data_IF_731229949080
#
_entry.id   IF_731229949080
#
_cell.length_a   1.000
_cell.length_b   1.000
_cell.length_c   1.000
_cell.angle_alpha   90.00
_cell.angle_beta   90.00
_cell.angle_gamma   90.00
#
_symmetry.space_group_name_H-M   'P 1'
#
loop_
_entity.id
_entity.type
_entity.pdbx_description
1 polymer ?
#
# COMPACT_ATOMS: atom_id res chain seq x y z
N UNK A 1 -26.08 -5.70 -2.62
CA UNK A 1 -26.21 -6.43 -1.91
C UNK A 1 -27.42 -7.81 -2.14
N UNK A 2 -27.31 -8.67 -2.00
CA UNK A 2 -28.36 -9.28 -1.52
C UNK A 2 -29.42 -9.56 -0.97
N UNK A 3 -30.35 -9.34 -1.04
CA UNK A 3 -31.39 -9.06 -0.08
C UNK A 3 -31.35 -8.07 1.18
N UNK A 4 -31.25 -7.03 0.74
CA UNK A 4 -30.66 -6.20 1.08
C UNK A 4 -29.28 -5.69 2.55
N UNK A 5 -28.48 -7.01 2.58
CA UNK A 5 -27.73 -7.49 3.61
C UNK A 5 -27.62 -8.94 4.08
N UNK A 6 -26.78 -9.60 3.63
CA UNK A 6 -26.59 -11.13 4.05
C UNK A 6 -25.58 -11.23 5.29
N UNK A 7 -25.10 -11.85 6.05
CA UNK A 7 -23.75 -12.52 6.19
C UNK A 7 -22.56 -12.82 5.03
N UNK A 8 -21.76 -12.41 5.57
CA UNK A 8 -20.66 -12.72 4.30
C UNK A 8 -19.26 -13.70 5.42
N UNK A 9 -19.10 -14.31 4.95
CA UNK A 9 -17.50 -14.94 5.02
C UNK A 9 -16.41 -15.18 4.13
N UNK A 10 -15.39 -14.40 4.64
CA UNK A 10 -14.58 -14.55 3.44
C UNK A 10 -13.39 -15.88 3.51
N UNK A 11 -13.07 -16.59 2.39
CA UNK A 11 -12.08 -17.60 2.93
C UNK A 11 -10.35 -17.15 1.57
N UNK A 12 -9.77 -15.92 1.71
CA UNK A 12 -8.85 -15.41 1.01
C UNK A 12 -8.23 -16.71 0.33
N UNK A 13 -7.68 -16.80 -0.54
CA UNK A 13 -6.56 -18.22 -1.22
C UNK A 13 -5.08 -17.60 -1.27
N UNK A 14 -5.53 -16.04 -1.84
CA UNK A 14 -4.06 -15.34 -2.35
C UNK A 14 -3.65 -15.05 -0.50
N UNK A 15 -2.19 -14.41 -0.76
CA UNK A 15 -1.17 -13.65 0.28
C UNK A 15 -1.69 -12.59 0.27
N UNK A 16 -2.10 -11.57 -0.27
CA UNK A 16 -2.41 -10.35 -0.51
C UNK A 16 -3.78 -9.94 -0.13
N UNK A 17 -4.42 -10.81 -0.69
CA UNK A 17 -6.27 -10.88 0.15
C UNK A 17 -6.54 -11.38 1.48
N UNK A 18 -5.83 -11.80 1.94
CA UNK A 18 -5.67 -12.32 3.29
C UNK A 18 -5.30 -11.73 3.86
N UNK A 19 -4.17 -10.68 4.00
CA UNK A 19 -3.78 -9.35 4.97
C UNK A 19 -3.56 -8.63 4.66
N UNK A 20 -4.09 -7.70 3.05
CA UNK A 20 -4.66 -6.24 3.20
C UNK A 20 -6.26 -6.18 2.44
N UNK A 21 -6.81 -6.97 1.84
CA UNK A 21 -8.10 -6.32 0.92
C UNK A 21 -8.76 -7.27 1.68
N UNK A 22 -9.46 -8.60 2.20
CA UNK A 22 -10.39 -8.70 2.45
C UNK A 22 -10.20 -9.21 4.03
N UNK A 23 -9.55 -10.22 4.59
CA UNK A 23 -9.95 -10.34 5.99
C UNK A 23 -10.12 -8.82 6.96
N UNK A 24 -9.52 -7.94 6.61
CA UNK A 24 -8.63 -6.77 7.15
C UNK A 24 -9.71 -5.38 6.80
N UNK A 25 -10.18 -5.05 5.17
CA UNK A 25 -10.84 -3.78 4.83
C UNK A 25 -12.35 -4.64 4.61
N UNK A 26 -13.34 -3.35 5.66
CA UNK A 26 -14.92 -3.46 4.88
C UNK A 26 -15.15 -2.36 2.98
N UNK A 27 -13.93 -2.28 2.91
CA UNK A 27 -14.03 -1.95 0.98
C UNK A 27 -14.54 -2.88 0.20
N UNK A 28 -16.22 -3.08 0.06
CA UNK A 28 -16.29 -4.21 -1.22
C UNK A 28 -17.08 -2.94 -2.47
N UNK A 29 -16.24 -3.30 -3.51
CA UNK A 29 -16.10 -2.38 -4.77
C UNK A 29 -15.61 -2.98 -5.96
N UNK A 30 -16.49 -1.94 -6.95
CA UNK A 30 -16.20 -2.97 -8.20
C UNK A 30 -15.51 -1.90 -9.55
N UNK A 31 -14.96 -1.86 -10.53
CA UNK A 31 -14.27 -0.92 -11.40
C UNK A 31 -15.34 -0.31 -12.16
N UNK A 32 -15.71 0.73 -12.88
CA UNK A 32 -16.72 1.27 -13.84
C UNK A 32 -16.14 2.05 -14.36
N UNK A 33 -16.65 2.05 -15.54
CA UNK A 33 -15.75 3.32 -16.81
C UNK A 33 -14.70 4.08 -16.68
N UNK A 34 -13.99 2.67 -16.61
CA UNK A 34 -12.01 2.60 -16.45
C UNK A 34 -11.79 3.48 -15.11
N UNK A 35 -12.53 3.62 -13.83
CA UNK A 35 -11.91 4.33 -12.72
C UNK A 35 -11.94 2.78 -11.86
N UNK A 36 -11.06 2.53 -11.23
CA UNK A 36 -11.01 1.75 -9.98
C UNK A 36 -11.86 1.93 -8.74
N UNK A 37 -12.50 0.85 -8.47
CA UNK A 37 -13.15 0.10 -7.33
C UNK A 37 -14.60 1.56 -6.86
N UNK A 38 -14.88 2.32 -7.91
CA UNK A 38 -15.61 3.48 -7.88
C UNK A 38 -17.18 3.20 -7.31
N UNK A 39 -17.50 2.09 -7.59
CA UNK A 39 -19.15 1.85 -7.25
C UNK A 39 -18.74 0.82 -6.11
N UNK A 40 -19.07 0.87 -4.72
CA UNK A 40 -18.85 0.26 -3.37
C UNK A 40 -19.38 0.33 -2.16
N UNK A 41 -19.60 -0.01 -1.55
CA UNK A 41 -19.90 -0.47 -0.16
C UNK A 41 -19.22 -0.84 0.83
N UNK A 42 -18.94 0.28 2.19
CA UNK A 42 -18.63 -0.72 3.77
C UNK A 42 -18.94 -1.95 3.76
N UNK A 43 -19.26 -3.11 4.16
CA UNK A 43 -19.57 -4.02 4.43
C UNK A 43 -18.47 -5.21 5.18
N UNK A 44 -18.87 -4.99 6.28
CA UNK A 44 -17.94 -6.00 7.45
C UNK A 44 -18.33 -7.68 7.57
N UNK A 45 -17.47 -8.36 6.82
CA UNK A 45 -17.70 -9.43 6.88
C UNK A 45 -17.78 -10.42 8.17
N UNK A 46 -18.64 -11.10 8.50
CA UNK A 46 -18.91 -12.06 9.44
C UNK A 46 -17.31 -12.63 10.20
N UNK A 47 -16.78 -13.47 9.56
CA UNK A 47 -15.72 -13.79 10.11
C UNK A 47 -14.59 -13.81 8.80
N UNK A 48 -13.81 -14.05 8.78
CA UNK A 48 -12.64 -14.28 7.54
C UNK A 48 -11.97 -15.80 8.01
N UNK A 49 -11.62 -16.58 7.15
CA UNK A 49 -11.18 -18.25 7.50
C UNK A 49 -9.68 -17.94 6.90
N UNK A 50 -8.54 -17.73 7.23
CA UNK A 50 -7.75 -17.93 6.38
C UNK A 50 -6.39 -19.05 6.44
N UNK A 51 -6.54 -19.79 5.75
CA UNK A 51 -5.68 -20.91 5.25
C UNK A 51 -4.22 -21.12 4.83
N UNK A 52 -3.35 -20.77 5.20
CA UNK A 52 -1.93 -20.57 4.56
C UNK A 52 -1.52 -21.45 3.59
N UNK A 53 -1.83 -22.58 3.64
CA UNK A 53 -1.89 -23.99 2.85
C UNK A 53 -2.10 -23.38 1.29
N UNK A 54 -2.91 -22.59 1.06
CA UNK A 54 -3.03 -22.14 -0.07
C UNK A 54 -1.98 -21.49 -0.77
N UNK A 55 -0.69 -20.87 -0.30
CA UNK A 55 0.15 -20.12 -0.51
C UNK A 55 0.82 -21.34 -0.96
N UNK A 56 1.14 -22.29 -0.93
CA UNK A 56 1.78 -23.32 -1.33
C UNK A 56 1.89 -23.06 -2.82
N UNK A 57 0.62 -22.94 -3.37
CA UNK A 57 0.04 -22.84 -5.19
C UNK A 57 0.29 -21.81 -5.52
N UNK A 58 0.66 -20.86 -4.88
CA UNK A 58 0.78 -19.38 -5.30
C UNK A 58 2.23 -19.27 -6.47
N UNK A 59 1.85 -18.72 -7.24
CA UNK A 59 3.20 -18.20 -8.48
C UNK A 59 3.95 -17.10 -8.15
N UNK A 60 5.21 -16.99 -8.44
CA UNK A 60 5.84 -15.49 -7.77
C UNK A 60 4.90 -14.26 -7.47
N UNK A 61 4.31 -13.67 -8.96
CA UNK A 61 3.55 -12.93 -9.22
C UNK A 61 2.35 -12.22 -7.67
N UNK A 62 1.43 -13.34 -7.50
CA UNK A 62 0.94 -13.41 -6.49
C UNK A 62 1.68 -13.53 -5.13
N UNK A 63 2.52 -14.06 -5.06
CA UNK A 63 3.29 -14.00 -3.73
C UNK A 63 3.93 -12.64 -3.37
N UNK A 64 4.26 -11.68 -4.53
CA UNK A 64 4.77 -10.82 -4.92
C UNK A 64 3.97 -9.60 -4.73
N UNK A 65 2.81 -9.54 -5.22
CA UNK A 65 1.74 -9.01 -5.11
C UNK A 65 1.16 -8.65 -3.13
N UNK A 66 1.41 -9.48 -2.69
CA UNK A 66 1.27 -9.46 -0.95
C UNK A 66 2.21 -8.68 -0.42
N UNK A 67 3.79 -9.34 -0.52
CA UNK A 67 5.38 -8.75 -0.40
C UNK A 67 5.16 -7.26 -0.57
N UNK A 68 4.37 -6.70 -1.80
CA UNK A 68 4.09 -5.26 -2.06
C UNK A 68 3.54 -4.19 -1.20
N UNK A 69 2.30 -4.86 -0.53
CA UNK A 69 1.90 -4.51 0.20
C UNK A 69 2.30 -4.42 2.06
N UNK A 70 3.33 -5.67 2.26
CA UNK A 70 4.20 -6.04 3.46
C UNK A 70 5.21 -4.92 3.57
N UNK A 71 5.49 -4.52 2.00
CA UNK A 71 6.51 -3.30 1.49
C UNK A 71 6.44 -2.06 1.88
N UNK A 72 4.88 -2.27 1.59
CA UNK A 72 4.62 -0.86 1.70
C UNK A 72 4.20 -0.64 3.58
N UNK A 73 3.87 -1.28 4.62
CA UNK A 73 3.93 -1.85 5.79
C UNK A 73 5.14 -1.23 6.42
N UNK A 74 6.15 -1.77 5.82
CA UNK A 74 7.41 -1.17 6.47
C UNK A 74 8.06 -0.05 6.29
N UNK A 75 7.49 0.59 4.51
CA UNK A 75 7.54 1.92 4.97
C UNK A 75 7.19 3.20 6.03
N UNK A 76 6.05 2.37 6.39
CA UNK A 76 4.97 2.97 6.65
C UNK A 76 5.35 3.07 8.48
N UNK A 77 5.53 1.79 8.86
CA UNK A 77 5.38 1.86 10.21
C UNK A 77 6.96 1.26 10.94
N UNK A 78 7.89 1.25 9.92
CA UNK A 78 9.58 0.61 10.24
C UNK A 78 9.59 -0.26 10.89
N UNK A 79 10.33 -0.60 12.03
CA UNK A 79 10.69 -1.60 13.35
C UNK A 79 10.51 -2.96 12.43
N UNK A 80 9.71 -3.77 13.40
CA UNK A 80 9.31 -4.93 12.84
C UNK A 80 8.70 -5.40 11.42
N UNK A 81 8.09 -4.39 10.91
CA UNK A 81 7.87 -4.63 9.84
C UNK A 81 8.88 -4.51 9.10
N UNK A 82 9.75 -3.46 8.85
CA UNK A 82 11.36 -3.28 7.88
C UNK A 82 11.83 -4.58 8.34
N UNK A 83 12.26 -5.10 9.34
CA UNK A 83 13.04 -6.35 9.39
C UNK A 83 12.37 -7.44 8.89
N UNK A 84 10.95 -7.91 9.19
CA UNK A 84 11.03 -8.33 8.28
C UNK A 84 11.15 -8.71 6.60
N UNK A 85 10.81 -7.03 6.37
CA UNK A 85 11.08 -7.31 4.78
C UNK A 85 12.06 -6.80 4.57
N UNK A 86 13.26 -6.56 5.33
CA UNK A 86 14.88 -6.87 4.96
C UNK A 86 15.12 -8.32 4.93
N UNK A 87 14.84 -8.70 5.72
CA UNK A 87 14.98 -10.26 6.39
C UNK A 87 14.30 -11.35 4.67
N UNK A 88 13.23 -10.87 4.25
CA UNK A 88 12.83 -11.45 3.03
C UNK A 88 13.03 -11.62 2.09
N UNK A 89 13.29 -10.09 1.50
CA UNK A 89 14.09 -9.38 0.05
C UNK A 89 15.13 -9.37 0.25
N UNK A 90 15.88 -9.03 0.89
CA UNK A 90 17.46 -8.82 0.88
C UNK A 90 17.82 -9.67 1.13
N UNK A 91 18.34 -10.54 1.96
CA UNK A 91 18.65 -12.00 2.17
C UNK A 91 18.13 -13.37 1.69
N UNK A 92 16.86 -13.21 1.80
CA UNK A 92 16.33 -14.50 1.21
C UNK A 92 15.72 -14.51 -0.51
N UNK A 93 15.82 -13.22 -0.74
CA UNK A 93 15.05 -13.03 -1.90
C UNK A 93 13.69 -13.97 -2.39
N UNK A 94 12.73 -12.93 -1.52
CA UNK A 94 11.14 -13.46 -1.32
C UNK A 94 11.03 -14.86 -1.13
N UNK A 95 11.47 -15.58 -0.94
CA UNK A 95 11.45 -17.00 -0.66
C UNK A 95 11.11 -17.32 0.82
N UNK A 96 9.95 -17.24 1.01
CA UNK A 96 9.40 -17.44 2.49
C UNK A 96 8.82 -18.93 2.55
N UNK A 97 9.33 -19.57 4.10
CA UNK A 97 8.87 -21.36 4.45
C UNK A 97 7.39 -20.74 4.20
N UNK A 98 6.34 -21.97 5.02
CA UNK A 98 4.75 -21.84 4.73
C UNK A 98 4.90 -20.87 6.73
N UNK A 99 5.64 -21.32 7.53
CA UNK A 99 5.69 -20.64 8.70
C UNK A 99 6.05 -18.94 8.88
N UNK A 100 7.07 -18.64 7.97
CA UNK A 100 7.32 -17.15 7.95
C UNK A 100 5.99 -17.03 6.59
N UNK A 101 5.56 -17.57 6.16
CA UNK A 101 4.25 -17.14 5.07
C UNK A 101 2.86 -16.65 6.31
N UNK A 102 2.74 -17.57 7.39
CA UNK A 102 1.65 -17.59 8.63
C UNK A 102 2.38 -16.15 9.33
N UNK A 103 3.43 -16.46 9.74
CA UNK A 103 3.80 -15.13 10.98
C UNK A 103 4.00 -13.45 9.99
N UNK A 104 4.51 -13.63 8.16
CA UNK A 104 3.76 -12.35 7.23
C UNK A 104 2.23 -12.06 7.18
N UNK A 105 1.82 -13.37 7.07
CA UNK A 105 0.07 -12.89 6.95
C UNK A 105 -0.03 -12.35 8.45
N UNK A 106 0.05 -12.63 9.57
CA UNK A 106 -0.17 -12.26 11.01
C UNK A 106 0.23 -10.66 11.23
N UNK A 107 1.58 -10.23 10.54
CA UNK A 107 1.90 -8.95 10.77
C UNK A 107 1.26 -8.38 9.67
N UNK A 108 0.98 -8.52 8.85
CA UNK A 108 0.15 -7.60 7.90
C UNK A 108 -1.60 -7.84 8.15
N UNK A 109 -1.92 -8.73 8.90
CA UNK A 109 -3.15 -8.69 9.71
C UNK A 109 -3.30 -7.20 10.83
N UNK A 110 -2.16 -7.54 11.60
CA UNK A 110 -1.89 -6.75 12.59
C UNK A 110 -1.95 -5.34 12.33
N UNK A 111 -0.89 -5.00 10.90
CA UNK A 111 -0.63 -3.61 10.46
C UNK A 111 -2.24 -2.86 10.35
N UNK A 112 -2.83 -3.52 9.38
CA UNK A 112 -4.38 -3.14 9.61
C UNK A 112 -5.28 -2.97 10.67
N UNK A 113 -5.41 -3.96 11.39
CA UNK A 113 -6.04 -3.65 12.30
C UNK A 113 -5.72 -2.61 13.33
N UNK A 114 -4.91 -2.58 13.90
CA UNK A 114 -4.46 -1.23 14.45
C UNK A 114 -4.74 0.27 13.79
N UNK A 115 -4.91 0.42 12.59
CA UNK A 115 -5.70 1.59 12.30
C UNK A 115 -7.16 2.04 11.91
N UNK A 116 -7.43 0.35 11.55
CA UNK A 116 -8.80 0.54 10.97
C UNK A 116 -9.55 0.04 12.53
N UNK A 117 -9.45 -0.50 13.13
CA UNK A 117 -9.92 -0.11 14.95
C UNK A 117 -10.32 1.06 15.02
N UNK A 118 -9.53 2.34 14.66
CA UNK A 118 -9.95 3.32 15.40
C UNK A 118 -10.54 4.69 13.45
N UNK A 119 -10.59 3.48 12.55
CA UNK A 119 -10.99 4.34 11.27
C UNK A 119 -11.28 3.42 10.56
N UNK A 120 -12.21 2.39 11.03
CA UNK A 120 -12.80 1.64 10.03
C UNK A 120 -13.39 1.59 8.92
N UNK A 121 -13.74 3.01 8.45
CA UNK A 121 -14.38 3.80 7.09
C UNK A 121 -12.98 4.32 6.25
N UNK A 122 -11.55 3.77 6.52
CA UNK A 122 -10.66 4.70 5.85
C UNK A 122 -10.97 5.97 5.79
N UNK A 123 -11.37 6.65 6.32
CA UNK A 123 -11.35 7.96 5.98
C UNK A 123 -10.20 9.37 6.63
N UNK A 124 -9.74 8.89 7.64
CA UNK A 124 -8.39 10.10 8.26
C UNK A 124 -7.32 9.11 8.50
N UNK A 125 -6.96 8.47 9.63
CA UNK A 125 -5.56 7.56 9.75
C UNK A 125 -5.12 6.56 8.68
N UNK A 126 -6.51 5.96 8.16
CA UNK A 126 -6.33 4.65 7.71
C UNK A 126 -5.92 5.12 6.39
N UNK A 127 -5.87 6.32 5.73
CA UNK A 127 -5.63 6.75 4.65
C UNK A 127 -4.45 6.39 4.18
N UNK A 128 -3.22 6.56 5.24
CA UNK A 128 -1.75 6.10 4.97
C UNK A 128 -1.36 4.54 4.37
N UNK A 129 -2.90 3.96 4.53
CA UNK A 129 -2.46 2.69 3.82
C UNK A 129 -2.73 2.80 2.15
N UNK A 130 -2.62 3.82 1.42
CA UNK A 130 -2.96 4.38 0.38
C UNK A 130 -1.01 4.72 -0.31
N UNK A 131 -0.68 5.35 0.60
CA UNK A 131 0.84 4.81 0.39
C UNK A 131 1.33 4.58 -1.20
N UNK A 132 1.77 5.01 -1.84
CA UNK A 132 2.23 4.72 -3.48
C UNK A 132 0.66 4.41 -4.26
N UNK A 133 0.06 4.29 -3.75
CA UNK A 133 -1.37 4.09 -4.49
C UNK A 133 -1.83 5.05 -5.50
N UNK A 134 -1.36 6.34 -5.47
CA UNK A 134 -2.05 7.34 -6.46
C UNK A 134 -1.20 6.88 -8.09
N UNK A 135 0.06 6.89 -8.02
CA UNK A 135 0.64 7.03 -8.85
C UNK A 135 0.89 5.15 -9.78
N UNK A 136 0.42 4.12 -8.50
CA UNK A 136 0.55 2.62 -8.68
C UNK A 136 -0.55 2.43 -9.29
N UNK A 137 -1.76 2.83 -9.00
CA UNK A 137 -3.28 3.01 -9.62
C UNK A 137 -3.18 3.38 -10.95
N UNK A 138 -2.89 4.29 -11.60
CA UNK A 138 -2.71 5.58 -12.45
C UNK A 138 -1.93 3.98 -13.37
N UNK A 139 -1.02 3.53 -12.96
CA UNK A 139 0.07 2.41 -13.67
C UNK A 139 -0.58 1.14 -14.19
N UNK A 140 -1.52 0.40 -12.82
CA UNK A 140 -2.33 -0.57 -13.54
C UNK A 140 -3.45 -0.23 -14.42
N UNK A 141 -4.22 1.17 -14.10
CA UNK A 141 -4.96 1.28 -15.07
C UNK A 141 -4.88 1.93 -16.39
N UNK A 142 -3.66 2.16 -16.97
CA UNK A 142 -2.91 2.45 -18.17
C UNK A 142 -2.74 1.47 -19.35
N UNK A 143 -3.00 1.48 -20.27
CA UNK A 143 -3.13 0.92 -21.21
C UNK A 143 -2.05 0.41 -21.59
N UNK A 144 -1.81 -1.28 -22.34
CA UNK A 144 -0.70 -1.70 -22.33
C UNK A 144 0.53 -1.84 -21.16
N UNK A 145 0.15 -1.01 -19.99
CA UNK A 145 1.01 -1.89 -18.73
C UNK A 145 0.62 -2.75 -18.16
N UNK A 146 1.34 -3.96 -17.98
CA UNK A 146 0.93 -5.01 -16.94
C UNK A 146 1.84 -5.22 -15.85
N UNK A 147 1.32 -5.02 -14.51
CA UNK A 147 2.10 -5.63 -13.08
C UNK A 147 0.96 -6.00 -12.26
N UNK A 148 1.16 -6.49 -11.01
CA UNK A 148 0.39 -7.10 -9.97
C UNK A 148 0.27 -6.14 -9.09
N UNK A 149 -0.84 -5.78 -8.09
CA UNK A 149 -1.41 -4.56 -7.53
C UNK A 149 -0.09 -4.56 -6.39
N UNK A 150 0.48 -5.42 -6.13
CA UNK A 150 1.86 -4.96 -4.85
C UNK A 150 2.68 -4.32 -5.81
N UNK A 151 3.16 -5.07 -6.91
CA UNK A 151 4.29 -4.72 -7.65
C UNK A 151 3.72 -3.21 -7.97
N UNK A 152 2.68 -2.45 -8.39
CA UNK A 152 2.61 -1.38 -8.64
C UNK A 152 2.55 -0.24 -7.68
N UNK A 153 2.25 -1.16 -6.34
CA UNK A 153 2.19 -0.02 -5.47
C UNK A 153 3.45 -0.06 -5.02
N UNK A 154 4.21 -0.73 -4.97
CA UNK A 154 5.95 -0.76 -4.61
C UNK A 154 6.90 0.14 -5.58
N UNK A 155 6.25 0.39 -6.88
CA UNK A 155 6.50 1.44 -8.21
C UNK A 155 5.91 2.34 -7.62
N UNK A 156 4.67 2.96 -7.02
CA UNK A 156 4.48 3.83 -6.89
C UNK A 156 4.92 4.35 -5.38
N UNK A 157 5.65 3.73 -4.70
CA UNK A 157 6.01 4.11 -3.54
C UNK A 157 7.77 4.72 -4.06
N UNK A 158 8.00 4.55 -5.07
CA UNK A 158 9.55 5.54 -5.69
C UNK A 158 9.11 6.41 -6.49
N UNK A 159 7.87 6.75 -6.77
CA UNK A 159 7.35 8.40 -7.17
C UNK A 159 6.89 9.24 -6.34
N UNK A 160 6.67 8.33 -4.87
CA UNK A 160 6.13 9.27 -4.01
C UNK A 160 7.42 9.43 -3.14
N UNK A 161 8.90 8.18 -3.01
CA UNK A 161 9.84 8.93 -2.46
C UNK A 161 10.64 9.96 -3.21
N UNK A 162 10.72 9.83 -4.42
CA UNK A 162 11.03 10.91 -5.60
C UNK A 162 10.45 12.42 -5.28
N UNK A 163 9.13 12.41 -4.66
CA UNK A 163 8.12 13.94 -4.91
C UNK A 163 8.53 13.73 -3.61
N UNK A 164 8.65 13.41 -2.15
CA UNK A 164 9.17 13.96 -1.00
C UNK A 164 10.49 14.33 -0.70
N UNK A 165 11.57 13.87 -1.64
CA UNK A 165 12.70 14.09 -1.53
C UNK A 165 13.17 15.50 -2.76
N UNK A 166 12.38 15.87 -3.47
CA UNK A 166 12.44 17.21 -4.41
C UNK A 166 11.52 18.20 -3.36
N UNK A 167 10.46 18.09 -2.58
CA UNK A 167 9.75 18.94 -2.02
C UNK A 167 11.05 19.40 -0.71
N UNK A 168 11.67 18.33 -0.51
CA UNK A 168 12.46 18.63 0.90
C UNK A 168 11.75 17.46 2.04
N UNK A 169 11.09 16.99 1.86
CA UNK A 169 10.30 16.43 2.84
C UNK A 169 11.13 15.00 3.27
N UNK A 170 12.23 14.81 2.36
CA UNK A 170 12.85 13.38 2.79
C UNK A 170 14.24 13.63 2.37
N UNK A 171 15.13 13.18 3.04
CA UNK A 171 16.58 13.37 3.08
C UNK A 171 17.43 12.83 1.38
N UNK A 172 18.18 13.10 1.37
CA UNK A 172 18.97 11.83 -0.36
C UNK A 172 19.22 10.27 0.54
N UNK A 173 19.52 10.38 1.78
CA UNK A 173 20.18 9.43 2.80
C UNK A 173 18.67 8.11 3.09
N UNK A 174 17.83 9.10 3.47
CA UNK A 174 16.43 8.56 3.93
C UNK A 174 15.78 8.15 2.51
N UNK A 175 15.79 8.72 1.81
CA UNK A 175 15.53 8.31 0.16
C UNK A 175 16.39 6.85 -0.28
N UNK A 176 17.32 7.17 -0.17
CA UNK A 176 18.54 5.72 -0.88
C UNK A 176 17.49 4.49 0.25
N UNK A 177 17.76 4.20 1.42
CA UNK A 177 16.91 3.70 2.46
C UNK A 177 15.95 3.21 2.31
N UNK A 178 14.63 4.14 1.59
CA UNK A 178 13.46 3.89 1.65
C UNK A 178 13.53 3.38 0.12
N UNK A 179 13.82 3.07 -1.03
CA UNK A 179 14.14 2.62 -2.15
C UNK A 179 15.13 1.77 -2.45
N UNK A 180 15.77 1.48 -1.45
CA UNK A 180 16.64 0.00 -0.99
C UNK A 180 15.37 -1.05 -0.32
N UNK A 181 14.72 -0.33 0.31
CA UNK A 181 13.57 -1.64 0.78
C UNK A 181 12.69 -1.59 -0.43
N UNK A 182 12.26 -0.77 -1.10
CA UNK A 182 11.53 -0.90 -2.43
C UNK A 182 12.20 -1.80 -3.58
N UNK A 183 13.27 -1.42 -4.06
CA UNK A 183 13.69 -2.69 -5.17
C UNK A 183 14.33 -3.43 -4.50
N UNK A 184 14.61 -3.86 -3.46
CA UNK A 184 14.61 -4.89 -2.84
C UNK A 184 13.53 -6.21 -3.11
N UNK A 185 12.45 -6.14 -3.63
CA UNK A 185 11.29 -6.91 -3.87
C UNK A 185 11.47 -7.27 -5.60
N UNK A 186 12.34 -6.28 -6.00
CA UNK A 186 12.76 -6.33 -7.39
C UNK A 186 11.28 -6.31 -8.28
N UNK A 187 10.25 -5.40 -7.95
CA UNK A 187 8.96 -5.56 -8.77
C UNK A 187 9.19 -5.28 -10.11
N UNK A 188 8.14 -6.16 -10.96
CA UNK A 188 8.32 -6.27 -12.26
C UNK A 188 7.07 -5.50 -12.74
N UNK A 189 7.40 -4.32 -13.89
CA UNK A 189 6.20 -4.00 -14.50
C UNK A 189 6.08 -4.10 -16.29
N UNK A 190 5.82 -4.37 -16.58
CA UNK A 190 5.57 -4.14 -18.43
C UNK A 190 5.02 -3.10 -18.67
N UNK A 191 5.99 -2.05 -19.65
CA UNK A 191 5.45 -0.88 -19.98
C UNK A 191 5.25 -0.98 -21.35
N UNK A 192 4.82 -0.50 -21.84
CA UNK A 192 4.37 -0.62 -23.68
C UNK A 192 5.52 0.75 -24.42
N UNK A 193 5.62 -0.27 -25.58
CA UNK A 193 6.78 0.81 -26.35
C UNK A 193 6.28 2.53 -26.61
N UNK A 194 5.13 2.83 -26.80
CA UNK A 194 5.24 4.41 -26.62
C UNK A 194 5.15 5.26 -25.11
N UNK A 195 5.11 6.52 -25.40
CA UNK A 195 4.97 6.97 -23.78
C UNK A 195 3.73 7.53 -23.51
N UNK A 196 3.54 6.75 -22.02
CA UNK A 196 2.25 6.97 -21.21
C UNK A 196 2.39 7.91 -20.10
N UNK A 197 3.32 9.04 -19.94
CA UNK A 197 3.55 10.04 -19.13
C UNK A 197 2.10 10.89 -18.82
N UNK A 198 1.72 10.95 -20.06
CA UNK A 198 0.22 11.78 -19.76
C UNK A 198 -0.91 11.56 -19.52
N UNK A 199 -0.78 9.86 -19.93
CA UNK A 199 -1.93 9.00 -19.69
C UNK A 199 -2.30 8.32 -18.42
N UNK A 200 -0.65 9.08 -17.97
CA UNK A 200 -0.75 7.91 -15.74
C UNK A 200 -0.98 9.38 -15.13
N UNK A 201 -0.35 10.55 -15.75
CA UNK A 201 -0.44 11.75 -15.27
C UNK A 201 -2.25 12.05 -14.79
N UNK A 202 -2.88 11.95 -16.21
CA UNK A 202 -4.48 11.85 -16.42
C UNK A 202 -4.98 11.13 -15.09
N UNK A 203 -4.90 10.07 -15.12
CA UNK A 203 -5.62 9.25 -14.36
C UNK A 203 -5.03 9.10 -12.56
N UNK A 204 -3.54 9.60 -12.48
CA UNK A 204 -3.30 10.74 -11.34
C UNK A 204 -4.42 11.68 -11.26
N UNK A 205 -4.57 12.47 -11.85
CA UNK A 205 -5.38 13.63 -11.48
C UNK A 205 -6.64 13.13 -11.40
N UNK A 206 -7.44 12.20 -11.75
CA UNK A 206 -8.51 11.72 -11.42
C UNK A 206 -8.48 10.39 -10.32
N UNK A 207 -7.91 10.33 -9.17
CA UNK A 207 -7.71 9.54 -8.10
C UNK A 207 -8.63 9.83 -6.95
N UNK A 208 -9.10 8.81 -6.33
CA UNK A 208 -9.94 8.62 -5.23
C UNK A 208 -9.93 9.53 -4.30
N UNK A 209 -9.12 9.94 -3.88
CA UNK A 209 -8.45 11.26 -2.69
C UNK A 209 -8.76 12.46 -2.84
N UNK A 210 -8.98 12.77 -4.09
CA UNK A 210 -10.09 13.90 -4.64
C UNK A 210 -11.07 14.10 -3.58
N UNK A 211 -11.64 14.96 -2.16
CA UNK A 211 -12.84 15.18 -1.71
C UNK A 211 -12.38 15.27 -0.28
N UNK A 212 -11.01 14.52 0.23
CA UNK A 212 -10.54 14.57 1.62
C UNK A 212 -10.14 16.07 1.63
N UNK A 213 -9.27 16.63 0.63
CA UNK A 213 -8.59 18.32 0.55
C UNK A 213 -9.73 19.26 -0.41
N UNK A 214 -9.62 20.78 0.00
CA UNK A 214 -10.21 21.49 -0.67
C UNK A 214 -9.43 21.23 -2.64
N UNK A 215 -9.90 21.40 -3.66
CA UNK A 215 -9.58 20.86 -4.99
C UNK A 215 -8.87 22.55 -4.67
N UNK A 216 -7.29 22.29 -5.46
CA UNK A 216 -6.30 23.06 -5.48
C UNK A 216 -6.06 23.18 -6.99
N UNK A 217 -6.19 24.20 -7.79
CA UNK A 217 -5.99 24.25 -9.35
C UNK A 217 -4.24 24.25 -9.45
N UNK A 218 -3.61 23.01 -10.22
CA UNK A 218 -1.76 23.07 -10.42
C UNK A 218 -1.28 22.14 -9.22
N UNK A 219 -2.35 21.35 -8.95
CA UNK A 219 -2.07 20.32 -7.31
C UNK A 219 -2.89 19.07 -7.04
N UNK A 220 -1.88 18.14 -6.77
CA UNK A 220 -2.27 16.90 -6.40
C UNK A 220 -1.90 16.13 -5.13
N UNK A 221 -3.55 15.85 -4.36
CA UNK A 221 -3.21 15.11 -2.59
C UNK A 221 -2.46 13.96 -3.12
N UNK A 222 -1.01 13.86 -2.30
CA UNK A 222 -0.42 12.54 -1.87
C UNK A 222 -0.43 12.38 -0.92
N UNK A 223 -0.18 11.28 -0.57
CA UNK A 223 0.72 10.87 1.01
C UNK A 223 2.20 10.88 0.84
N UNK A 224 2.94 11.57 1.32
CA UNK A 224 4.09 11.18 1.26
C UNK A 224 4.71 10.82 2.64
N UNK A 225 6.19 10.37 2.37
CA UNK A 225 6.89 9.88 4.21
C UNK A 225 8.31 10.78 4.09
N UNK A 226 8.61 11.22 5.02
CA UNK A 226 9.96 11.59 5.48
C UNK A 226 10.99 10.58 5.49
N UNK A 227 10.69 9.31 6.39
CA UNK A 227 11.94 8.09 6.59
C UNK A 227 10.69 6.81 6.45
N UNK A 228 11.80 5.69 6.69
CA UNK A 228 10.94 4.61 6.77
C UNK A 228 10.34 4.66 8.37
N UNK A 229 9.28 4.19 8.34
CA UNK A 229 8.69 4.28 9.74
C UNK A 229 8.49 5.84 10.06
N UNK A 230 8.47 6.72 9.21
CA UNK A 230 7.67 7.50 9.43
C UNK A 230 7.19 8.66 8.23
N UNK A 231 5.78 9.24 8.52
CA UNK A 231 5.41 9.92 7.25
C UNK A 231 4.50 11.20 7.59
N UNK A 232 5.03 11.79 6.52
CA UNK A 232 4.42 13.24 6.17
C UNK A 232 3.06 13.33 6.93
N UNK A 233 3.30 14.85 7.72
CA UNK A 233 2.11 15.03 8.39
C UNK A 233 0.98 16.42 8.59
N UNK A 234 1.48 16.98 7.05
CA UNK A 234 1.02 18.52 7.22
C UNK A 234 -0.29 18.79 7.49
N UNK A 235 -1.48 17.11 7.76
CA UNK A 235 -2.48 17.66 8.78
C UNK A 235 -3.08 16.67 8.73
N UNK A 236 -4.40 16.23 9.61
CA UNK A 236 -5.18 14.93 10.25
C UNK A 236 -5.65 14.42 8.94
N UNK A 237 -5.21 14.63 7.75
CA UNK A 237 -5.35 13.34 6.77
C UNK A 237 -3.96 12.98 6.37
N UNK A 238 -2.58 12.99 6.46
CA UNK A 238 -1.42 12.68 6.06
C UNK A 238 -1.20 13.11 4.42
N UNK A 239 -2.05 14.15 3.98
CA UNK A 239 -2.05 14.64 2.52
C UNK A 239 -1.48 15.82 2.54
N UNK A 240 -0.22 16.00 1.28
CA UNK A 240 0.41 17.15 0.98
C UNK A 240 0.04 17.71 -0.39
N UNK A 241 -0.36 18.61 -0.47
CA UNK A 241 -0.10 19.53 -1.91
C UNK A 241 1.10 19.29 -2.67
N UNK A 242 0.77 18.66 -3.66
CA UNK A 242 2.01 18.16 -4.81
C UNK A 242 1.86 19.21 -5.92
N UNK A 243 2.82 19.47 -6.77
CA UNK A 243 2.31 20.37 -7.65
C UNK A 243 2.58 19.79 -9.13
N UNK A 244 1.80 19.80 -9.76
CA UNK A 244 1.42 18.69 -10.99
C UNK A 244 2.63 18.51 -11.83
N UNK A 245 3.32 19.85 -12.37
CA UNK A 245 4.36 19.31 -12.65
C UNK A 245 5.37 18.50 -12.42
N UNK A 246 5.56 18.54 -10.77
CA UNK A 246 6.70 17.63 -9.96
C UNK A 246 6.00 16.38 -10.34
N UNK A 247 4.56 15.72 -10.03
CA UNK A 247 4.05 14.73 -10.61
C UNK A 247 4.42 14.62 -12.11
N UNK A 248 4.44 15.02 -12.87
CA UNK A 248 4.79 14.80 -13.90
C UNK A 248 6.39 14.21 -14.02
N UNK A 249 7.55 15.17 -13.55
CA UNK A 249 8.50 15.13 -13.39
C UNK A 249 9.03 13.48 -12.86
N UNK A 250 8.33 13.21 -11.54
CA UNK A 250 8.34 11.94 -11.00
C UNK A 250 7.89 11.01 -11.53
N UNK A 251 6.86 10.65 -12.64
CA UNK A 251 6.46 9.62 -13.66
C UNK A 251 7.60 9.51 -14.68
N UNK A 252 7.97 10.68 -15.00
CA UNK A 252 8.81 10.79 -16.10
C UNK A 252 10.22 9.96 -15.91
N UNK A 253 10.92 10.27 -14.68
CA UNK A 253 11.55 9.59 -13.53
C UNK A 253 11.74 8.15 -13.90
N UNK A 254 10.34 7.84 -13.18
CA UNK A 254 10.15 6.25 -12.97
C UNK A 254 9.94 5.75 -14.04
N UNK A 255 9.50 6.04 -15.11
CA UNK A 255 8.99 5.08 -16.64
C UNK A 255 10.45 5.26 -17.29
N UNK A 256 11.29 6.12 -16.83
CA UNK A 256 12.42 6.18 -17.73
C UNK A 256 13.33 5.19 -16.82
N UNK A 257 13.11 5.14 -15.34
CA UNK A 257 14.12 4.06 -14.93
C UNK A 257 13.28 2.64 -15.31
N UNK A 258 11.87 2.38 -15.38
CA UNK A 258 11.63 1.13 -15.48
C UNK A 258 12.01 0.52 -17.13
N UNK A 259 12.05 1.44 -17.95
CA UNK A 259 12.60 1.18 -19.44
C UNK A 259 14.25 0.96 -19.09
N UNK A 260 14.98 1.48 -18.64
CA UNK A 260 16.69 1.23 -18.36
C UNK A 260 16.68 -0.17 -17.24
N UNK A 261 15.87 -0.19 -16.18
CA UNK A 261 15.15 -1.69 -15.54
C UNK A 261 15.46 -2.84 -16.46
N UNK A 262 14.40 -2.62 -17.26
CA UNK A 262 13.92 -3.80 -18.58
C UNK A 262 15.12 -4.20 -19.19
N UNK A 263 15.74 -3.20 -19.94
CA UNK A 263 17.01 -3.11 -20.71
C UNK A 263 18.10 -4.26 -20.12
N UNK A 264 18.13 -3.83 -18.71
CA UNK A 264 19.61 -4.23 -17.83
C UNK A 264 19.04 -5.76 -17.54
N UNK A 265 17.64 -6.23 -17.44
CA UNK A 265 16.61 -7.42 -16.68
C UNK A 265 16.79 -6.85 -15.53
N UNK A 266 16.23 -6.64 -14.73
CA UNK A 266 15.68 -5.86 -13.39
C UNK A 266 16.13 -4.49 -12.61
N UNK A 267 15.22 -4.28 -11.80
CA UNK A 267 15.79 -2.92 -10.87
C UNK A 267 16.67 -2.98 -10.28
N UNK A 268 16.99 -4.46 -9.26
CA UNK A 268 18.06 -4.86 -8.50
C UNK A 268 19.52 -4.78 -9.82
N UNK A 269 19.25 -5.33 -10.66
CA UNK A 269 20.63 -4.90 -11.92
C UNK A 269 20.76 -3.44 -11.90
N UNK A 270 20.14 -2.85 -12.38
CA UNK A 270 19.79 -1.56 -13.12
C UNK A 270 20.63 -0.65 -11.40
N UNK A 271 20.33 -0.94 -10.59
CA UNK A 271 20.67 -0.56 -9.37
C UNK A 271 22.23 -0.71 -8.50
N UNK A 272 22.94 -1.81 -8.87
CA UNK A 272 23.95 -1.98 -9.03
C UNK A 272 24.62 -1.66 -10.03
N UNK A 273 24.57 -1.38 -10.81
CA UNK A 273 24.85 -0.78 -12.39
C UNK A 273 25.43 0.74 -12.40
N UNK A 274 24.84 1.43 -11.01
CA UNK A 274 24.45 2.47 -11.82
C UNK A 274 25.43 3.25 -9.89
N UNK A 275 26.22 4.29 -10.04
CA UNK A 275 26.71 4.90 -8.84
C UNK A 275 25.29 5.37 -7.88
N UNK A 276 25.19 5.42 -6.68
CA UNK A 276 24.24 5.65 -5.38
C UNK A 276 24.01 7.16 -5.76
N UNK A 277 25.06 7.89 -6.59
CA UNK A 277 24.61 9.47 -6.57
C UNK A 277 23.25 9.83 -8.28
N UNK A 278 23.65 8.73 -9.01
CA UNK A 278 22.84 8.43 -10.51
C UNK A 278 21.73 7.99 -10.47
N UNK A 279 21.48 7.00 -9.39
CA UNK A 279 20.26 7.08 -8.94
C UNK A 279 19.17 8.14 -8.61
N UNK A 280 19.98 9.01 -8.18
CA UNK A 280 19.18 10.24 -6.84
C UNK A 280 19.05 11.17 -7.85
N UNK A 281 19.57 11.52 -8.55
CA UNK A 281 20.00 12.97 -9.13
C UNK A 281 19.06 13.81 -10.10
N UNK A 282 17.80 14.32 -10.39
CA UNK A 282 17.77 15.53 -11.14
C UNK A 282 17.12 16.45 -10.31
N UNK A 283 17.61 17.73 -9.58
CA UNK A 283 17.32 19.08 -9.03
C UNK A 283 17.39 19.95 -10.04
N UNK A 284 16.21 20.70 -9.69
CA UNK A 284 15.89 22.18 -10.35
C UNK A 284 15.79 22.63 -9.28
N UNK A 285 16.55 23.88 -8.57
CA UNK A 285 16.50 24.88 -7.16
C UNK A 285 15.05 25.93 -7.28
N UNK A 286 14.37 26.14 -5.90
CA UNK A 286 14.38 26.83 -5.27
C UNK A 286 13.24 26.86 -4.24
N UNK A 287 14.01 27.17 -2.58
CA UNK A 287 13.38 27.97 -1.84
C UNK A 287 12.84 27.62 -0.97
N UNK A 288 13.16 26.93 -0.30
CA UNK A 288 12.18 27.53 1.61
C UNK A 288 13.02 28.24 2.20
N UNK A 289 11.86 29.13 2.94
CA UNK A 289 12.02 29.29 4.62
C UNK A 289 10.68 30.32 5.23
N UNK A 290 9.89 29.78 5.19
CA UNK A 290 8.82 30.49 6.08
C UNK A 290 7.54 30.02 6.30
N UNK A 291 7.18 28.66 6.17
CA UNK A 291 6.09 27.71 6.56
C UNK A 291 5.80 26.82 7.80
N UNK A 292 7.31 26.94 8.07
CA UNK A 292 7.60 25.83 8.89
C UNK A 292 7.17 26.12 10.73
N UNK A 293 7.18 27.59 10.97
CA UNK A 293 7.16 28.35 12.27
C UNK A 293 5.78 27.73 12.95
N UNK A 294 4.73 28.28 12.35
CA UNK A 294 3.21 28.46 12.34
C UNK A 294 2.41 27.36 12.52
N UNK A 295 2.93 25.78 11.89
CA UNK A 295 2.10 24.98 12.43
C UNK A 295 2.28 24.11 13.51
N UNK A 296 3.35 24.42 13.91
CA UNK A 296 4.09 23.05 15.29
C UNK A 296 3.14 23.82 16.50
N UNK A 297 2.62 25.03 16.59
CA UNK A 297 1.61 25.37 17.71
C UNK A 297 0.36 24.91 17.65
N UNK A 298 -0.53 25.02 16.52
CA UNK A 298 -1.72 24.54 16.41
C UNK A 298 -1.73 23.04 16.59
N UNK A 299 -0.90 22.49 16.09
CA UNK A 299 -0.80 20.63 16.03
C UNK A 299 -0.94 20.07 17.15
N UNK A 300 -0.42 20.97 18.39
CA UNK A 300 -0.67 20.31 19.68
C UNK A 300 -1.80 20.11 20.42
N UNK A 301 -2.61 21.43 20.25
CA UNK A 301 -4.75 21.08 20.44
C UNK A 301 -5.11 20.72 20.52
N UNK A 302 -5.33 19.83 19.03
CA UNK A 302 -5.80 19.12 18.65
C UNK A 302 -5.19 17.74 18.73
N UNK A 303 -4.60 17.13 18.77
CA UNK A 303 -4.26 15.57 20.03
C UNK A 303 -4.89 15.06 20.74
N UNK A 304 -5.02 16.24 21.65
CA UNK A 304 -5.83 15.63 22.61
C UNK A 304 -7.59 15.35 22.92
N UNK A 305 -8.04 16.57 22.12
CA UNK A 305 -9.44 16.38 21.89
C UNK A 305 -9.94 15.34 21.21
N UNK A 306 -9.45 15.36 19.69
CA UNK A 306 -9.94 14.54 19.12
C UNK A 306 -9.56 12.72 19.24
N UNK A 307 -8.74 12.42 20.12
CA UNK A 307 -8.67 10.88 20.60
C UNK A 307 -9.76 10.47 21.52
N UNK A 308 -10.13 11.30 22.38
CA UNK A 308 -11.54 11.12 23.56
C UNK A 308 -12.99 10.97 22.31
N UNK A 309 -13.43 11.35 21.22
CA UNK A 309 -14.46 11.02 20.78
C UNK A 309 -14.68 9.92 20.50
N UNK A 310 -13.83 9.03 19.81
CA UNK A 310 -14.23 7.95 18.39
C UNK A 310 -14.33 6.43 19.40
N UNK A 311 -14.94 6.15 20.57
CA UNK A 311 -15.33 4.83 21.09
C UNK A 311 -16.54 4.90 21.05
N UNK A 312 -17.75 4.72 20.03
CA UNK A 312 -18.72 4.20 19.95
C UNK A 312 -18.51 2.67 19.18
N UNK A 313 -19.06 1.46 19.85
CA UNK A 313 -19.16 0.25 19.65
C UNK A 313 -19.73 -0.04 18.10
N UNK A 314 -19.05 -0.71 17.13
CA UNK A 314 -19.72 -2.00 16.47
C UNK A 314 -19.26 -2.88 15.88
N UNK A 315 -19.80 -4.27 15.78
CA UNK A 315 -19.41 -5.21 15.40
C UNK A 315 -18.58 -5.57 14.11
N UNK A 316 -17.51 -6.22 15.04
CA UNK A 316 -15.76 -7.14 14.17
C UNK A 316 -16.01 -8.40 13.67
N UNK A 317 -15.42 -8.63 12.49
CA UNK A 317 -15.26 -9.79 11.86
C UNK A 317 -14.28 -10.41 12.55
N UNK A 318 -14.34 -11.52 13.02
CA UNK A 318 -13.89 -12.78 13.80
C UNK A 318 -12.56 -13.11 12.98
N UNK A 319 -11.47 -13.11 13.09
CA UNK A 319 -9.59 -13.61 12.24
C UNK A 319 -9.38 -14.98 12.44
N UNK A 320 -10.13 -16.18 11.83
CA UNK A 320 -9.11 -17.40 12.30
C UNK A 320 -8.10 -17.61 11.52
N UNK A 321 -7.14 -18.02 11.70
CA UNK A 321 -5.90 -18.05 11.03
C UNK A 321 -5.54 -19.54 10.84
N UNK A 322 -5.47 -20.39 10.33
CA UNK A 322 -5.66 -22.01 10.11
C UNK A 322 -4.29 -21.94 9.14
N UNK A 323 -3.66 -23.13 9.96
CA UNK A 323 -2.41 -23.68 9.67
C UNK A 323 -2.32 -25.21 9.02
N UNK A 324 -3.04 -25.49 8.23
CA UNK A 324 -2.46 -27.31 7.63
C UNK A 324 -3.89 -27.91 7.83
N UNK A 325 -4.16 -27.84 9.00
CA UNK A 325 -4.19 -29.12 9.77
C UNK A 325 -6.08 -29.12 9.89
N UNK A 326 -7.11 -29.75 9.40
CA UNK A 326 -8.43 -30.11 9.21
C UNK A 326 -9.01 -29.80 10.72
N UNK A 327 -8.36 -30.31 11.59
CA UNK A 327 -8.94 -30.54 12.67
C UNK A 327 -9.15 -29.28 13.50
N UNK A 328 -8.06 -28.39 13.08
CA UNK A 328 -8.40 -26.83 13.70
C UNK A 328 -9.24 -26.13 13.34
N UNK A 329 -9.85 -26.37 11.96
CA UNK A 329 -10.70 -25.50 11.26
C UNK A 329 -12.04 -26.29 11.54
N UNK A 330 -12.18 -27.41 11.58
CA UNK A 330 -13.32 -28.31 11.84
C UNK A 330 -13.64 -27.52 13.22
N UNK A 331 -13.01 -27.62 14.55
CA UNK A 331 -13.14 -27.41 15.63
C UNK A 331 -13.20 -25.46 16.02
N UNK A 332 -12.92 -24.59 15.02
CA UNK A 332 -12.88 -23.35 15.12
C UNK A 332 -14.52 -22.89 14.76
N UNK A 333 -14.98 -23.95 13.58
CA UNK A 333 -15.98 -23.52 12.90
C UNK A 333 -17.11 -24.31 13.89
N UNK A 334 -17.19 -25.74 14.46
CA UNK A 334 -17.99 -25.68 15.20
C UNK A 334 -17.94 -25.41 16.33
N UNK A 335 -17.39 -24.85 17.46
CA UNK A 335 -17.10 -23.35 18.31
C UNK A 335 -18.02 -22.21 17.76
N UNK A 336 -18.19 -22.02 16.68
CA UNK A 336 -19.38 -20.71 15.99
C UNK A 336 -20.64 -20.73 15.71
N UNK A 337 -20.94 -22.26 16.37
CA UNK A 337 -22.64 -22.45 15.95
C UNK A 337 -22.63 -22.69 14.00
N UNK A 338 -21.32 -22.77 13.51
CA UNK A 338 -21.77 -23.66 12.04
C UNK A 338 -21.48 -25.18 12.09
N UNK A 339 -22.61 -25.91 11.73
CA UNK A 339 -23.13 -27.33 11.60
C UNK A 339 -21.47 -27.92 10.47
N UNK A 340 -20.68 -28.20 10.66
CA UNK A 340 -19.66 -28.99 10.06
C UNK A 340 -20.66 -30.45 9.35
N UNK A 341 -21.44 -30.47 8.80
CA UNK A 341 -21.49 -32.07 8.43
C UNK A 341 -20.00 -32.88 7.20
N UNK A 342 -19.89 -33.85 7.81
CA UNK A 342 -18.71 -34.40 7.39
C UNK A 342 -19.69 -34.65 6.30
N UNK A 343 -19.41 -34.50 4.71
CA UNK A 343 -19.89 -34.69 3.59
C UNK A 343 -18.73 -35.53 3.51
N UNK A 344 -18.54 -37.07 3.24
CA UNK A 344 -17.59 -37.81 2.62
C UNK A 344 -16.78 -37.46 1.48
#
# INVERSE_FOLDING_TARGET
MLFRGIRLVQCPTSFLNAHDAAASSQKQAINHAGYKNIVGLYHVPTMALIDTSFYSTLGETELKAGLGELTKNAALFGGKHYELMKKTTMVKGWKLSGEELVDATYIGLGAKDMLLRHDPKEKHLALLFEYGHTVGHALELTKGVSTSHGEGVTIGMLAASYISNRMGIMSDADRATHDALVIALDPKIHLPPHDITDEVLDKVMHDNKRGYLPERAGFCPFILNQRVGEMHAPNKYYLEYVPVHLVREAILWLVGTMRQASAVGSLRALRLALPDSSFHLSRAPTQEKELAELQEKELADLREKELAELVQEKARAEFHVLCGDKENVISSMARMGFQATPTT
#
